data_IF_837269392566
#
_entry.id   IF_837269392566
#
_cell.length_a   1.000
_cell.length_b   1.000
_cell.length_c   1.000
_cell.angle_alpha   90.00
_cell.angle_beta   90.00
_cell.angle_gamma   90.00
#
_symmetry.space_group_name_H-M   'P 1'
#
loop_
_entity.id
_entity.type
_entity.pdbx_description
1 polymer ?
#
# COMPACT_ATOMS: atom_id res chain seq x y z
N UNK A 1 8.84 7.72 22.57
CA UNK A 1 8.18 6.85 21.30
C UNK A 1 8.75 6.12 21.14
N UNK A 2 8.42 4.79 21.25
CA UNK A 2 9.17 4.11 20.46
C UNK A 2 8.46 3.27 18.69
N UNK A 3 9.69 2.87 17.98
CA UNK A 3 9.35 2.60 16.54
C UNK A 3 9.97 1.21 16.32
N UNK A 4 8.65 0.02 16.53
CA UNK A 4 9.15 -1.25 16.07
C UNK A 4 9.44 -1.04 14.12
N UNK A 5 10.13 -2.16 13.83
CA UNK A 5 10.48 -2.03 12.19
C UNK A 5 10.35 -3.54 12.20
N UNK A 6 9.53 -4.17 11.07
CA UNK A 6 9.18 -5.43 10.62
C UNK A 6 9.86 -5.47 9.04
N UNK A 7 10.59 -6.56 9.07
CA UNK A 7 10.81 -6.48 7.91
C UNK A 7 9.46 -6.78 6.53
N UNK A 8 9.70 -6.79 5.27
CA UNK A 8 8.56 -7.15 4.36
C UNK A 8 9.02 -8.54 3.29
N UNK A 9 7.81 -9.04 2.81
CA UNK A 9 8.57 -9.88 1.69
C UNK A 9 9.48 -9.08 0.59
N UNK A 10 9.57 -8.02 0.91
CA UNK A 10 10.09 -6.72 -0.37
C UNK A 10 11.36 -6.55 0.34
N UNK A 11 12.64 -6.55 -0.20
CA UNK A 11 13.94 -6.50 0.35
C UNK A 11 14.57 -5.18 0.22
N UNK A 12 13.32 -4.19 -0.88
CA UNK A 12 13.43 -2.85 -0.94
C UNK A 12 12.59 -2.14 0.08
N UNK A 13 11.59 -2.62 0.80
CA UNK A 13 10.86 -1.91 1.60
C UNK A 13 10.96 -2.89 3.25
N UNK A 14 11.11 -1.65 3.80
CA UNK A 14 10.79 -2.22 5.46
C UNK A 14 9.55 -1.08 6.25
N UNK A 15 9.11 -1.88 7.00
CA UNK A 15 7.80 -1.13 7.55
C UNK A 15 8.73 -1.16 9.27
N UNK A 16 7.53 0.57 9.27
CA UNK A 16 8.11 1.22 10.77
C UNK A 16 6.97 0.85 11.09
N UNK A 17 6.77 0.66 12.55
CA UNK A 17 5.61 0.83 13.38
C UNK A 17 5.58 1.65 14.49
N UNK A 18 4.93 3.10 14.66
CA UNK A 18 4.80 3.93 15.28
C UNK A 18 4.72 3.56 16.59
N UNK A 19 3.43 2.76 17.19
CA UNK A 19 2.41 2.59 18.06
C UNK A 19 1.70 3.73 18.36
N UNK A 20 1.41 4.36 17.45
CA UNK A 20 -0.23 5.10 16.94
C UNK A 20 -0.76 4.99 15.68
N UNK A 21 -2.24 5.26 15.50
CA UNK A 21 -2.60 5.52 14.43
C UNK A 21 -1.95 6.62 13.32
N UNK A 22 -1.49 5.82 12.23
CA UNK A 22 -0.93 6.52 11.10
C UNK A 22 -2.23 7.27 9.84
N UNK A 23 -2.72 6.41 9.55
CA UNK A 23 -3.99 6.73 9.14
C UNK A 23 -5.24 5.58 8.96
N UNK A 24 -5.95 6.91 9.46
CA UNK A 24 -7.38 5.61 10.28
C UNK A 24 -8.22 5.52 9.04
N UNK A 25 -8.36 5.81 7.98
CA UNK A 25 -9.11 5.47 6.85
C UNK A 25 -8.39 5.66 5.35
N UNK A 26 -8.98 4.15 5.00
CA UNK A 26 -7.89 3.97 3.90
C UNK A 26 -6.52 3.65 3.62
N UNK A 27 -5.74 4.13 2.50
CA UNK A 27 -4.06 4.17 2.46
C UNK A 27 -3.79 4.98 1.42
N UNK A 28 -2.10 5.39 1.66
CA UNK A 28 -1.65 6.42 1.01
C UNK A 28 -0.36 5.91 0.07
N UNK A 29 -0.27 6.22 -1.34
CA UNK A 29 0.83 5.28 -1.28
C UNK A 29 1.88 6.60 -2.41
N UNK A 30 2.73 6.84 -1.92
CA UNK A 30 3.75 7.87 -2.50
C UNK A 30 4.70 7.02 -3.11
N UNK A 31 4.80 8.04 -4.66
CA UNK A 31 6.13 7.39 -5.63
C UNK A 31 6.89 8.41 -5.96
N UNK A 32 6.21 9.83 -6.07
CA UNK A 32 7.11 11.02 -6.22
C UNK A 32 7.10 11.89 -5.06
N UNK A 33 8.40 13.21 -4.73
CA UNK A 33 8.75 13.56 -3.73
C UNK A 33 7.69 15.00 -3.68
N UNK A 34 7.50 15.15 -4.99
CA UNK A 34 6.96 16.56 -4.30
C UNK A 34 4.99 16.49 -4.42
N UNK A 35 4.52 15.14 -4.98
CA UNK A 35 3.32 15.40 -4.86
C UNK A 35 2.94 14.99 -2.93
N UNK A 36 4.13 13.77 -2.90
CA UNK A 36 4.54 13.80 -1.23
C UNK A 36 4.79 14.53 -0.03
N UNK A 37 5.16 15.88 -0.16
CA UNK A 37 5.08 16.83 -0.07
C UNK A 37 3.96 17.70 0.27
N UNK A 38 3.70 17.98 -0.52
CA UNK A 38 2.22 18.50 -0.73
C UNK A 38 0.67 18.03 0.25
N UNK A 39 0.85 16.60 -0.02
CA UNK A 39 -0.25 15.88 0.54
C UNK A 39 -0.28 15.14 1.69
N UNK A 40 1.13 15.13 2.50
CA UNK A 40 1.42 14.69 3.21
C UNK A 40 3.43 15.30 4.00
N UNK A 41 3.18 16.23 5.12
CA UNK A 41 4.17 16.73 6.10
C UNK A 41 5.10 15.44 6.59
N UNK A 42 4.71 14.22 6.77
CA UNK A 42 5.39 13.03 7.24
C UNK A 42 5.82 12.89 5.63
N UNK A 43 5.19 12.30 5.03
CA UNK A 43 5.49 11.59 3.39
C UNK A 43 6.72 12.35 2.86
N UNK A 44 6.44 14.01 2.84
CA UNK A 44 7.18 15.09 2.50
C UNK A 44 9.09 15.12 3.20
N UNK A 45 9.29 14.96 5.00
CA UNK A 45 10.03 14.67 5.55
C UNK A 45 10.83 13.33 5.11
N UNK A 46 10.33 12.10 4.73
CA UNK A 46 10.43 10.75 4.73
C UNK A 46 10.96 11.19 2.83
N UNK A 47 10.60 11.69 2.07
CA UNK A 47 11.27 11.60 1.12
C UNK A 47 12.62 12.64 0.73
N UNK A 48 12.79 13.64 1.93
CA UNK A 48 14.16 14.50 1.99
C UNK A 48 15.44 13.50 2.59
N UNK A 49 15.10 12.08 2.58
CA UNK A 49 15.96 11.23 3.07
C UNK A 49 16.63 10.56 1.72
N UNK A 50 18.23 10.94 1.16
CA UNK A 50 18.34 10.48 0.06
C UNK A 50 17.99 8.89 0.48
N UNK A 51 17.90 8.34 -1.16
CA UNK A 51 17.65 6.84 -1.62
C UNK A 51 15.92 6.18 -0.78
N UNK A 52 15.13 7.33 -0.55
CA UNK A 52 14.17 7.41 -0.33
C UNK A 52 12.83 6.84 -1.66
N UNK A 53 12.54 5.97 -2.00
CA UNK A 53 11.93 6.13 -3.17
C UNK A 53 10.12 5.95 -3.19
N UNK A 54 9.92 5.32 -1.99
CA UNK A 54 8.17 5.45 -1.42
C UNK A 54 7.73 5.32 -0.66
N UNK A 55 7.08 5.79 0.21
CA UNK A 55 6.17 6.42 0.88
C UNK A 55 4.56 5.28 1.17
N UNK A 56 4.16 5.10 2.45
CA UNK A 56 3.45 4.16 2.37
C UNK A 56 2.75 4.18 3.47
N UNK A 57 1.44 4.90 3.94
CA UNK A 57 0.43 4.95 4.65
C UNK A 57 -0.38 3.35 4.81
N UNK A 58 -0.61 2.47 6.08
CA UNK A 58 -1.43 1.68 6.98
C UNK A 58 -1.83 2.54 7.65
N UNK A 59 -3.08 1.46 8.49
CA UNK A 59 -3.61 2.39 9.50
C UNK A 59 -2.75 2.65 10.64
N UNK A 60 -1.64 1.83 10.81
CA UNK A 60 -0.91 1.73 12.09
C UNK A 60 0.69 1.74 11.75
N UNK A 61 1.27 1.78 10.68
CA UNK A 61 2.32 1.29 9.83
C UNK A 61 2.77 2.29 8.71
N UNK A 62 4.20 2.85 8.94
CA UNK A 62 4.65 3.63 7.46
C UNK A 62 5.73 2.63 6.84
N UNK A 63 5.33 1.73 5.55
CA UNK A 63 6.40 1.43 5.24
C UNK A 63 6.94 2.29 3.65
N UNK A 64 8.31 2.35 4.01
CA UNK A 64 9.53 3.38 3.26
C UNK A 64 10.02 1.94 2.14
N UNK A 65 10.16 2.41 0.80
CA UNK A 65 10.52 1.89 -0.12
C UNK A 65 11.53 2.70 0.11
N UNK A 66 13.24 1.90 -0.75
CA UNK A 66 14.41 2.62 -0.79
C UNK A 66 15.21 2.24 -2.52
N UNK A 67 15.91 2.92 -3.09
CA UNK A 67 16.59 2.68 -4.23
C UNK A 67 18.32 2.86 -3.60
N UNK A 68 19.19 1.97 -4.16
CA UNK A 68 20.30 2.26 -3.12
C UNK A 68 21.09 2.02 -1.75
N UNK A 69 20.98 2.98 -1.32
CA UNK A 69 21.83 2.51 0.30
C UNK A 69 21.72 0.81 1.06
N UNK A 70 21.66 0.48 2.11
CA UNK A 70 22.03 -0.53 3.17
C UNK A 70 21.05 0.38 3.62
N UNK A 71 19.99 -0.75 4.58
CA UNK A 71 19.21 -0.13 5.59
C UNK A 71 19.57 0.00 6.77
N UNK A 72 21.01 -0.28 6.95
CA UNK A 72 21.78 0.42 8.17
C UNK A 72 22.13 1.89 8.26
N UNK A 73 22.13 2.37 7.29
CA UNK A 73 22.11 3.89 6.85
C UNK A 73 21.22 4.58 6.70
N UNK A 74 20.14 4.06 6.25
CA UNK A 74 18.64 4.95 6.05
C UNK A 74 17.71 4.48 7.64
N UNK A 75 17.78 3.25 8.31
CA UNK A 75 17.14 3.40 8.93
C UNK A 75 17.32 4.56 10.64
N UNK A 76 17.75 5.04 10.74
CA UNK A 76 18.47 6.12 11.74
C UNK A 76 17.80 7.59 11.27
N UNK A 77 18.17 7.75 10.14
CA UNK A 77 17.27 8.68 9.29
C UNK A 77 15.70 8.89 9.48
N UNK A 78 15.23 7.38 8.71
CA UNK A 78 13.77 7.32 9.05
C UNK A 78 13.56 7.37 10.44
N UNK A 79 13.75 6.54 11.38
CA UNK A 79 12.80 6.44 12.67
C UNK A 79 13.65 8.28 13.20
N UNK A 80 14.66 9.30 13.29
CA UNK A 80 14.40 9.95 13.34
C UNK A 80 13.32 11.16 13.13
N UNK A 81 12.98 10.97 11.56
CA UNK A 81 11.99 11.78 10.45
C UNK A 81 10.56 11.29 11.18
N UNK A 82 10.21 9.88 11.37
CA UNK A 82 9.21 9.61 11.65
C UNK A 82 8.82 9.92 13.57
N UNK A 83 9.80 10.21 14.09
CA UNK A 83 9.64 10.22 15.64
C UNK A 83 9.42 11.59 15.97
N UNK A 84 10.43 12.75 14.94
CA UNK A 84 9.75 14.48 14.95
C UNK A 84 8.69 14.30 14.50
N UNK A 85 8.14 13.49 13.50
CA UNK A 85 6.64 14.27 12.94
C UNK A 85 5.95 14.49 13.95
N UNK A 86 5.83 12.87 14.75
CA UNK A 86 4.76 13.02 15.89
C UNK A 86 5.08 13.26 17.17
N UNK A 87 6.17 13.82 17.54
CA UNK A 87 6.66 14.70 18.60
C UNK A 87 6.36 16.10 18.02
N UNK A 88 5.88 16.30 16.77
CA UNK A 88 5.85 17.70 16.57
C UNK A 88 4.23 18.30 16.02
N UNK A 89 3.50 16.85 16.57
CA UNK A 89 1.89 17.08 16.74
C UNK A 89 1.26 17.26 15.50
N UNK A 90 2.45 17.95 14.08
CA UNK A 90 2.19 18.11 12.75
C UNK A 90 1.00 16.92 12.20
N UNK A 91 0.02 16.91 11.45
CA UNK A 91 -0.92 16.42 10.83
C UNK A 91 -0.28 15.29 9.82
N UNK A 92 -0.49 14.07 9.97
CA UNK A 92 0.34 13.07 8.65
C UNK A 92 -0.36 13.33 7.29
N UNK A 93 -1.83 13.62 7.08
CA UNK A 93 -1.94 13.97 6.06
C UNK A 93 -2.45 15.67 5.88
N UNK A 94 -1.67 16.81 4.84
CA UNK A 94 -2.31 18.05 4.74
C UNK A 94 -4.02 18.05 4.75
N UNK A 95 -4.47 18.90 5.44
CA UNK A 95 -6.20 19.52 4.83
C UNK A 95 -6.57 19.67 3.27
N UNK A 96 -5.57 19.64 3.22
CA UNK A 96 -6.04 20.22 1.10
C UNK A 96 -5.93 18.59 0.49
N UNK A 97 -4.74 17.69 1.31
CA UNK A 97 -5.02 16.29 0.34
C UNK A 97 -6.29 15.98 0.12
N UNK A 98 -6.17 15.71 -1.22
CA UNK A 98 -7.95 14.68 -1.30
C UNK A 98 -8.08 13.65 -0.20
N UNK A 99 -9.03 13.22 0.36
CA UNK A 99 -9.43 12.22 0.66
C UNK A 99 -9.42 11.33 -0.78
N UNK A 100 -8.39 10.44 -0.76
CA UNK A 100 -8.86 9.74 -2.04
C UNK A 100 -9.58 8.38 -1.41
N UNK A 101 -10.69 8.51 -0.73
CA UNK A 101 -10.95 7.48 -0.45
C UNK A 101 -11.72 7.03 -1.52
N UNK A 102 -12.28 5.66 -2.11
CA UNK A 102 -12.24 4.56 -2.70
C UNK A 102 -13.61 5.19 -2.90
N UNK A 103 -13.56 5.03 -4.41
CA UNK A 103 -14.93 5.86 -4.71
C UNK A 103 -15.48 5.78 -6.84
N UNK A 104 -14.02 6.77 -7.11
CA UNK A 104 -14.43 6.83 -8.80
C UNK A 104 -12.81 6.58 -9.24
N UNK A 105 -12.04 5.32 -9.32
CA UNK A 105 -11.04 5.01 -9.75
C UNK A 105 -10.53 4.58 -11.15
N UNK A 106 -12.01 5.28 -12.36
CA UNK A 106 -11.67 4.60 -13.42
C UNK A 106 -11.80 2.84 -13.71
N UNK A 107 -12.70 2.36 -12.51
CA UNK A 107 -12.93 0.74 -12.23
C UNK A 107 -13.25 0.22 -13.87
N UNK A 108 -13.30 -0.69 -14.02
CA UNK A 108 -13.89 -1.18 -15.38
C UNK A 108 -14.59 -2.76 -15.19
N UNK A 109 -15.70 -2.63 -15.64
CA UNK A 109 -16.32 -3.84 -15.62
C UNK A 109 -17.64 -3.81 -16.25
N UNK A 110 -18.12 -4.63 -16.99
CA UNK A 110 -19.23 -5.19 -17.34
C UNK A 110 -20.61 -5.06 -16.38
N UNK A 111 -21.82 -3.95 -16.74
CA UNK A 111 -22.95 -3.77 -15.54
C UNK A 111 -23.63 -4.78 -15.11
N UNK A 112 -23.64 -6.07 -16.36
CA UNK A 112 -23.86 -7.39 -15.75
C UNK A 112 -23.40 -8.19 -14.90
N UNK A 113 -21.97 -8.05 -14.56
CA UNK A 113 -21.64 -8.44 -13.60
C UNK A 113 -20.82 -8.10 -12.09
N UNK A 114 -21.69 -6.90 -12.13
CA UNK A 114 -21.73 -6.08 -10.84
C UNK A 114 -21.80 -7.02 -9.56
N UNK A 115 -22.71 -7.52 -9.51
CA UNK A 115 -23.08 -8.65 -8.49
C UNK A 115 -21.42 -9.61 -7.95
N UNK A 116 -20.84 -10.02 -8.95
CA UNK A 116 -19.79 -11.00 -9.16
C UNK A 116 -18.23 -10.07 -8.41
N UNK A 117 -19.02 -9.08 -9.13
CA UNK A 117 -17.09 -7.62 -8.57
C UNK A 117 -17.79 -7.13 -7.26
N UNK A 118 -18.98 -6.98 -6.59
CA UNK A 118 -19.18 -7.32 -5.13
C UNK A 118 -18.48 -7.73 -4.25
N UNK A 119 -18.89 -9.26 -4.61
CA UNK A 119 -18.66 -10.63 -4.15
C UNK A 119 -17.03 -10.30 -4.23
N UNK A 120 -16.11 -10.47 -5.42
CA UNK A 120 -14.45 -10.27 -5.54
C UNK A 120 -14.17 -8.98 -4.47
N UNK A 121 -14.44 -8.14 -4.38
CA UNK A 121 -13.99 -6.99 -3.37
C UNK A 121 -14.02 -7.31 -1.90
N UNK A 122 -15.46 -7.69 -1.68
CA UNK A 122 -15.77 -8.62 -0.18
C UNK A 122 -14.59 -9.35 0.04
N UNK A 123 -14.06 -10.43 -0.68
CA UNK A 123 -13.39 -11.21 -0.11
C UNK A 123 -11.91 -10.83 -0.54
N UNK A 124 -11.60 -9.57 -1.25
CA UNK A 124 -10.36 -8.85 -1.10
C UNK A 124 -10.58 -8.20 0.03
N UNK A 125 -11.25 -7.55 0.30
CA UNK A 125 -11.21 -6.81 1.63
C UNK A 125 -11.44 -7.35 2.97
N UNK A 126 -11.80 -8.85 3.13
CA UNK A 126 -11.70 -9.61 4.28
C UNK A 126 -10.74 -10.66 4.18
N UNK A 127 -10.18 -11.31 3.32
CA UNK A 127 -9.28 -12.10 3.36
C UNK A 127 -7.84 -11.61 2.72
N UNK A 128 -8.23 -10.99 1.74
CA UNK A 128 -6.30 -10.46 1.37
C UNK A 128 -6.02 -9.43 1.96
N UNK A 129 -6.40 -8.08 1.94
CA UNK A 129 -5.84 -7.01 2.17
C UNK A 129 -5.59 -7.20 3.79
N UNK A 130 -5.93 -7.78 4.99
CA UNK A 130 -5.64 -7.91 6.02
C UNK A 130 -4.19 -8.59 5.56
N UNK A 131 -3.93 -9.71 5.03
CA UNK A 131 -2.43 -10.49 4.62
C UNK A 131 -1.65 -9.55 4.49
N UNK A 132 -2.04 -8.98 3.03
CA UNK A 132 -1.03 -7.92 2.69
C UNK A 132 -0.71 -6.75 3.50
N UNK A 133 -1.50 -5.88 4.12
CA UNK A 133 -1.17 -5.01 5.45
C UNK A 133 -0.50 -5.97 6.30
N UNK A 134 -0.43 -6.71 6.64
CA UNK A 134 0.59 -7.78 7.39
C UNK A 134 2.40 -7.54 7.17
N UNK A 135 2.07 -7.46 5.57
CA UNK A 135 3.17 -6.99 5.04
C UNK A 135 3.76 -5.87 4.66
N UNK A 136 2.80 -4.91 4.88
CA UNK A 136 3.20 -3.61 4.88
C UNK A 136 2.87 -2.89 3.40
N UNK A 137 1.86 -3.62 2.80
CA UNK A 137 1.32 -3.03 1.40
C UNK A 137 -0.29 -3.09 1.54
N UNK A 138 -1.01 -2.71 0.33
CA UNK A 138 -2.14 -2.77 0.41
C UNK A 138 -2.95 -3.44 -1.03
N UNK A 139 -3.68 -3.63 -1.47
CA UNK A 139 -4.31 -4.09 -2.92
C UNK A 139 -5.61 -2.86 -3.08
N UNK A 140 -5.51 -2.40 -4.50
CA UNK A 140 -6.99 -1.93 -4.85
C UNK A 140 -7.52 -2.72 -6.10
N UNK A 141 -8.55 -2.73 -6.05
CA UNK A 141 -9.64 -3.41 -7.35
C UNK A 141 -9.65 -2.80 -8.48
N UNK A 142 -9.28 -2.68 -9.51
CA UNK A 142 -9.23 -2.00 -10.77
C UNK A 142 -10.27 -2.38 -11.68
N UNK A 143 -10.85 -3.48 -12.07
CA UNK A 143 -11.41 -3.89 -12.87
C UNK A 143 -11.67 -5.45 -13.33
N UNK A 144 -12.74 -5.79 -13.51
CA UNK A 144 -12.77 -7.32 -13.86
C UNK A 144 -13.32 -7.53 -15.81
N UNK A 145 -13.08 -8.15 -16.16
CA UNK A 145 -13.03 -8.10 -17.74
C UNK A 145 -12.69 -9.60 -18.10
N UNK A 146 -13.49 -10.81 -19.03
CA UNK A 146 -13.22 -11.78 -19.55
C UNK A 146 -12.71 -13.01 -18.59
N UNK A 147 -12.70 -12.79 -17.04
CA UNK A 147 -12.63 -13.73 -16.15
C UNK A 147 -10.96 -13.37 -15.62
N UNK A 148 -10.72 -11.86 -16.09
CA UNK A 148 -9.42 -12.01 -15.81
C UNK A 148 -9.96 -10.26 -14.42
N UNK A 149 -9.38 -10.70 -13.01
CA UNK A 149 -9.26 -9.33 -12.30
C UNK A 149 -8.26 -8.26 -11.71
N UNK A 150 -8.27 -7.33 -12.64
CA UNK A 150 -7.38 -6.49 -12.30
C UNK A 150 -7.14 -5.55 -11.05
N UNK A 151 -6.10 -5.01 -10.35
CA UNK A 151 -5.70 -5.22 -8.95
C UNK A 151 -4.61 -4.24 -9.34
N UNK A 152 -4.47 -3.12 -8.39
CA UNK A 152 -3.26 -2.23 -8.56
C UNK A 152 -2.41 -2.95 -7.26
N UNK A 153 -1.11 -2.68 -7.06
CA UNK A 153 -0.72 -3.28 -5.37
C UNK A 153 0.59 -2.08 -5.31
N UNK A 154 0.17 -1.72 -3.69
CA UNK A 154 0.44 -0.34 -3.52
C UNK A 154 1.87 -1.19 -2.04
N UNK A 155 2.42 0.24 -1.57
CA UNK A 155 3.46 -0.62 -0.42
C UNK A 155 4.13 -1.44 -1.20
N UNK A 156 4.68 -2.22 0.00
CA UNK A 156 5.58 -3.09 -0.20
C UNK A 156 5.23 -4.27 -1.42
N UNK A 157 3.92 -4.20 -1.57
CA UNK A 157 3.60 -5.67 -2.98
C UNK A 157 3.94 -4.64 -3.98
N UNK A 158 3.99 -3.53 -4.28
CA UNK A 158 4.42 -3.13 -5.38
C UNK A 158 6.18 -3.01 -5.70
N UNK A 159 6.27 -3.89 -7.30
CA UNK A 159 7.89 -3.55 -7.84
C UNK A 159 8.35 -5.28 -6.87
N UNK A 160 7.97 -5.72 -6.33
CA UNK A 160 8.44 -7.05 -5.72
C UNK A 160 8.29 -8.55 -6.94
N UNK A 161 9.63 -8.74 -7.15
CA UNK A 161 10.08 -9.59 -8.54
C UNK A 161 9.52 -10.99 -7.83
N UNK A 162 9.66 -11.36 -6.14
CA UNK A 162 9.66 -12.68 -5.22
C UNK A 162 8.65 -12.51 -5.17
N UNK A 163 7.57 -11.67 -5.04
CA UNK A 163 6.06 -11.79 -3.89
C UNK A 163 5.53 -11.04 -4.96
N UNK A 164 5.33 -10.40 -6.30
CA UNK A 164 3.99 -10.35 -6.79
C UNK A 164 3.56 -11.91 -7.78
N UNK A 165 4.32 -12.65 -8.22
CA UNK A 165 4.22 -13.82 -8.79
C UNK A 165 3.47 -14.43 -7.55
N UNK A 166 3.76 -15.15 -6.47
CA UNK A 166 3.63 -15.50 -5.36
C UNK A 166 2.16 -15.31 -5.01
N UNK A 167 2.01 -13.60 -4.31
CA UNK A 167 1.07 -13.04 -4.04
C UNK A 167 -0.21 -13.36 -5.12
N UNK A 168 -0.15 -13.03 -6.42
CA UNK A 168 -0.63 -12.80 -7.24
C UNK A 168 -1.67 -14.51 -7.76
N UNK A 169 -0.60 -15.49 -7.67
CA UNK A 169 -1.01 -16.92 -7.22
C UNK A 169 -2.46 -17.21 -6.39
N UNK A 170 -1.65 -16.74 -5.22
CA UNK A 170 -2.85 -17.00 -3.44
C UNK A 170 -3.50 -16.32 -4.05
N UNK A 171 -4.20 -14.71 -4.71
CA UNK A 171 -5.29 -14.21 -4.45
C UNK A 171 -5.98 -14.70 -5.83
N UNK A 172 -5.65 -15.10 -6.35
CA UNK A 172 -6.24 -15.84 -7.93
C UNK A 172 -6.40 -17.48 -7.45
N UNK A 173 -6.04 -18.13 -6.52
CA UNK A 173 -6.51 -19.44 -5.78
C UNK A 173 -7.73 -18.97 -5.06
N UNK A 174 -7.46 -18.21 -4.25
CA UNK A 174 -8.69 -17.69 -3.42
C UNK A 174 -10.02 -17.16 -4.17
N UNK A 175 -9.55 -16.59 -5.16
CA UNK A 175 -11.04 -16.22 -5.82
C UNK A 175 -11.33 -17.15 -6.96
N UNK A 176 -10.75 -17.64 -7.32
CA UNK A 176 -11.04 -19.21 -8.30
C UNK A 176 -12.22 -19.97 -7.25
N UNK A 177 -11.72 -20.38 -5.94
CA UNK A 177 -12.40 -20.83 -5.12
C UNK A 177 -13.94 -20.63 -4.55
N UNK A 178 -14.00 -19.16 -4.70
CA UNK A 178 -15.20 -18.75 -3.89
C UNK A 178 -16.29 -17.93 -5.22
N UNK A 179 -15.52 -17.53 -6.32
CA UNK A 179 -16.34 -17.09 -7.62
C UNK A 179 -15.17 -17.72 -8.78
N UNK A 180 -15.90 -18.81 -9.45
CA UNK A 180 -15.26 -20.07 -10.15
C UNK A 180 -15.08 -19.14 -11.92
N UNK A 181 -16.27 -17.73 -11.86
CA UNK A 181 -15.60 -16.66 -13.21
C UNK A 181 -14.66 -16.49 -12.99
N UNK A 182 -13.95 -16.42 -11.98
CA UNK A 182 -12.61 -15.42 -11.97
C UNK A 182 -11.49 -16.41 -12.63
N UNK A 183 -10.65 -16.58 -13.48
CA UNK A 183 -10.01 -17.18 -14.08
C UNK A 183 -8.43 -16.81 -13.90
N UNK A 184 -8.60 -15.12 -14.07
CA UNK A 184 -6.94 -14.80 -14.12
C UNK A 184 -6.85 -13.54 -12.54
N UNK A 185 -6.21 -13.30 -12.53
CA UNK A 185 -5.59 -11.82 -11.63
C UNK A 185 -4.42 -11.20 -12.16
N UNK A 186 -4.54 -10.09 -12.57
CA UNK A 186 -3.45 -9.34 -13.44
C UNK A 186 -3.19 -8.01 -12.32
N UNK A 187 -1.86 -7.79 -12.57
CA UNK A 187 -1.70 -6.30 -11.56
C UNK A 187 -1.49 -5.77 -12.90
N UNK A 188 -2.08 -3.98 -12.68
CA UNK A 188 -1.67 -3.02 -13.06
C UNK A 188 -1.15 -2.08 -12.74
N UNK A 189 -0.29 -1.24 -13.16
CA UNK A 189 1.11 -0.03 -13.12
C UNK A 189 0.01 1.36 -12.65
#
# INVERSE_FOLDING_TARGET
MFIQTESTPNPATLKFLPGKEVLREGTADFRNAEAAAEASPLAGRLFEIPGVTGVFFGYDFVTVTKDGPDWQHLKPAILGAIMEHFMSGAPVMASTAPAREAGETGEFYDKADEELVLTIKELLDTRVRPAVAQDGGDITFRGFENGTVFLHMKGACAGCPSSTATLKHGIQNLLRHFVPEVQQVEQVA
#
